data_IF_334678797645
#
_entry.id   IF_334678797645
#
_cell.length_a   1.000
_cell.length_b   1.000
_cell.length_c   1.000
_cell.angle_alpha   90.00
_cell.angle_beta   90.00
_cell.angle_gamma   90.00
#
_symmetry.space_group_name_H-M   'P 1'
#
loop_
_entity.id
_entity.type
_entity.pdbx_description
1 polymer ?
#
# COMPACT_ATOMS: atom_id res chain seq x y z
N UNK A 1 -25.11 94.08 -36.89
CA UNK A 1 -25.02 92.65 -37.42
C UNK A 1 -23.11 92.55 -37.66
N UNK A 2 -22.38 91.68 -37.07
CA UNK A 2 -20.86 91.80 -37.17
C UNK A 2 -20.47 91.80 -35.54
N UNK A 3 -20.29 91.02 -34.61
CA UNK A 3 -19.53 90.36 -33.40
C UNK A 3 -19.90 89.25 -33.63
N UNK A 4 -19.26 87.64 -34.34
CA UNK A 4 -19.19 86.26 -34.06
C UNK A 4 -18.57 85.70 -34.76
N UNK A 5 -17.19 86.54 -34.73
CA UNK A 5 -16.38 85.42 -35.48
C UNK A 5 -14.79 85.17 -34.36
N UNK A 6 -14.87 84.84 -32.82
CA UNK A 6 -13.41 85.16 -32.47
C UNK A 6 -13.33 84.61 -31.00
N UNK A 7 -14.49 83.35 -31.04
CA UNK A 7 -14.55 82.76 -29.93
C UNK A 7 -14.90 80.83 -30.33
N UNK A 8 -14.57 80.79 -31.34
CA UNK A 8 -14.88 79.09 -31.89
C UNK A 8 -13.51 78.41 -31.73
N UNK A 9 -12.54 79.30 -32.05
CA UNK A 9 -10.83 78.89 -32.07
C UNK A 9 -10.19 78.85 -30.88
N UNK A 10 -10.79 79.11 -29.78
CA UNK A 10 -9.85 78.82 -28.82
C UNK A 10 -10.05 77.31 -27.84
N UNK A 11 -11.39 76.75 -28.56
CA UNK A 11 -11.77 75.30 -27.54
C UNK A 11 -11.52 74.38 -28.82
N UNK A 12 -10.80 74.07 -29.67
CA UNK A 12 -10.22 72.91 -30.29
C UNK A 12 -8.91 72.82 -30.04
N UNK A 13 -8.10 73.42 -29.08
CA UNK A 13 -6.58 73.18 -28.53
C UNK A 13 -6.38 72.86 -27.36
N UNK A 14 -7.43 71.93 -26.28
CA UNK A 14 -7.40 71.25 -25.30
C UNK A 14 -8.31 70.12 -25.15
N UNK A 15 -8.18 69.39 -26.26
CA UNK A 15 -8.34 67.68 -26.30
C UNK A 15 -6.96 67.17 -26.15
N UNK A 16 -6.53 67.51 -24.95
CA UNK A 16 -5.51 66.59 -24.76
C UNK A 16 -6.25 64.80 -24.13
N UNK A 17 -6.11 64.39 -25.64
CA UNK A 17 -5.73 62.81 -25.29
C UNK A 17 -4.82 62.94 -24.06
N UNK A 18 -5.80 62.17 -22.39
CA UNK A 18 -4.79 61.69 -21.53
C UNK A 18 -4.06 60.80 -22.05
N UNK A 19 -3.20 60.78 -22.82
CA UNK A 19 -1.93 60.02 -22.67
C UNK A 19 -1.27 59.76 -21.01
N UNK A 20 -2.23 58.41 -20.43
CA UNK A 20 -1.97 58.02 -19.16
C UNK A 20 -0.47 57.70 -19.06
N UNK A 21 0.21 58.47 -18.83
CA UNK A 21 1.82 58.18 -18.71
C UNK A 21 2.21 56.80 -18.43
N UNK A 22 2.14 55.44 -19.00
CA UNK A 22 2.84 54.54 -18.75
C UNK A 22 4.28 54.72 -18.10
N UNK A 23 4.41 53.95 -16.59
CA UNK A 23 5.62 53.95 -16.13
C UNK A 23 7.04 54.10 -17.09
N UNK A 24 7.93 54.84 -16.97
CA UNK A 24 9.11 54.97 -17.37
C UNK A 24 10.03 53.74 -17.17
N UNK A 25 11.12 52.76 -17.98
CA UNK A 25 11.50 51.95 -17.60
C UNK A 25 12.68 52.41 -16.19
N UNK A 26 13.19 54.07 -16.37
CA UNK A 26 13.85 54.66 -15.10
C UNK A 26 12.91 54.28 -13.90
N UNK A 27 11.76 54.99 -13.77
CA UNK A 27 10.58 55.03 -12.66
C UNK A 27 10.50 53.37 -12.10
N UNK A 28 10.39 52.53 -12.61
CA UNK A 28 10.42 51.05 -12.55
C UNK A 28 11.84 50.59 -11.66
N UNK A 29 12.69 50.86 -12.45
CA UNK A 29 13.94 50.55 -12.00
C UNK A 29 14.05 50.94 -10.11
N UNK A 30 13.67 52.41 -10.73
CA UNK A 30 13.77 53.45 -9.23
C UNK A 30 12.68 52.67 -7.75
N UNK A 31 11.57 52.38 -8.29
CA UNK A 31 10.48 51.71 -7.31
C UNK A 31 10.70 50.27 -7.34
N UNK A 32 11.70 49.00 -7.79
CA UNK A 32 11.81 48.23 -7.58
C UNK A 32 13.38 48.20 -7.00
N UNK A 33 13.99 49.44 -6.61
CA UNK A 33 15.09 49.43 -5.94
C UNK A 33 14.94 50.02 -4.63
N UNK A 34 14.95 49.16 -3.75
CA UNK A 34 14.57 49.72 -2.33
C UNK A 34 16.04 48.85 -1.21
N UNK A 35 16.06 49.59 -0.02
CA UNK A 35 17.56 49.29 0.75
C UNK A 35 17.04 47.42 1.15
N UNK A 36 18.24 46.71 0.70
CA UNK A 36 18.38 45.29 0.73
C UNK A 36 18.52 44.54 -0.82
N UNK A 37 18.11 45.46 -2.14
CA UNK A 37 18.31 45.25 -3.34
C UNK A 37 19.90 45.29 -3.39
N UNK A 38 20.04 44.25 -4.32
CA UNK A 38 21.35 44.28 -4.89
C UNK A 38 21.44 44.62 -6.43
N UNK A 39 20.88 44.12 -7.80
CA UNK A 39 20.26 44.36 -8.83
C UNK A 39 18.95 44.62 -9.01
N UNK A 40 18.59 44.99 -10.35
CA UNK A 40 17.42 44.70 -10.58
C UNK A 40 17.77 45.11 -12.34
N UNK A 41 16.92 43.94 -12.98
CA UNK A 41 16.86 43.91 -14.72
C UNK A 41 15.16 44.04 -14.99
N UNK A 42 15.22 44.42 -16.00
CA UNK A 42 13.76 44.85 -17.03
C UNK A 42 13.88 43.24 -17.97
N UNK A 43 12.95 42.75 -18.01
CA UNK A 43 12.83 41.98 -18.86
C UNK A 43 12.51 42.50 -20.04
N UNK A 44 13.21 42.18 -21.53
CA UNK A 44 13.19 42.72 -23.25
C UNK A 44 11.68 42.63 -23.28
N UNK A 45 11.19 43.73 -23.87
CA UNK A 45 10.09 44.05 -24.51
C UNK A 45 9.80 45.53 -24.22
N UNK A 46 8.77 46.12 -23.98
CA UNK A 46 8.17 47.84 -23.29
C UNK A 46 7.13 47.35 -22.08
N UNK A 47 6.89 48.12 -21.70
CA UNK A 47 5.75 47.84 -20.53
C UNK A 47 4.36 47.99 -21.27
N UNK A 48 3.49 47.50 -21.01
CA UNK A 48 1.60 46.70 -21.26
C UNK A 48 1.22 46.86 -20.44
N UNK A 49 -0.03 47.13 -21.42
CA UNK A 49 -1.26 47.63 -20.52
C UNK A 49 -1.69 45.83 -20.48
N UNK A 50 -2.46 45.45 -19.23
CA UNK A 50 -2.82 44.58 -19.39
C UNK A 50 -4.21 44.13 -18.13
N UNK A 51 -4.91 43.19 -18.51
CA UNK A 51 -6.50 43.17 -17.37
C UNK A 51 -5.96 42.36 -16.43
N UNK A 52 -6.02 43.16 -15.73
CA UNK A 52 -6.13 42.09 -14.04
C UNK A 52 -7.37 41.37 -13.71
N UNK A 53 -8.19 40.57 -13.43
CA UNK A 53 -9.02 39.48 -13.30
C UNK A 53 -9.49 39.71 -11.83
N UNK A 54 -8.15 39.62 -11.02
CA UNK A 54 -8.33 39.73 -9.38
C UNK A 54 -8.72 41.02 -8.71
N UNK A 55 -8.35 41.86 -10.01
CA UNK A 55 -8.27 43.63 -9.00
C UNK A 55 -9.58 44.36 -10.19
N UNK A 56 -10.24 44.13 -11.11
CA UNK A 56 -10.99 43.56 -12.14
C UNK A 56 -10.90 45.44 -12.68
N UNK A 57 -9.50 46.08 -13.20
CA UNK A 57 -9.04 46.92 -13.58
C UNK A 57 -7.75 46.56 -15.05
N UNK A 58 -7.28 47.46 -15.55
CA UNK A 58 -6.26 47.47 -16.43
C UNK A 58 -5.18 47.61 -15.28
N UNK A 59 -4.31 47.25 -15.64
CA UNK A 59 -2.28 47.83 -15.10
C UNK A 59 -1.45 47.76 -15.66
N UNK A 60 -0.41 48.75 -15.74
CA UNK A 60 0.97 48.65 -16.45
C UNK A 60 1.60 47.37 -16.04
N UNK A 61 1.94 46.81 -17.23
CA UNK A 61 2.67 45.59 -16.65
C UNK A 61 4.46 45.83 -17.31
N UNK A 62 5.43 45.48 -16.43
CA UNK A 62 6.32 45.00 -16.80
C UNK A 62 7.11 43.79 -16.30
N UNK A 63 7.89 42.78 -17.04
CA UNK A 63 8.50 42.01 -16.55
C UNK A 63 10.18 42.53 -15.78
N UNK A 64 10.60 41.73 -15.09
CA UNK A 64 11.50 42.21 -14.48
C UNK A 64 12.64 40.90 -13.64
N UNK A 65 13.36 41.21 -13.08
CA UNK A 65 14.39 40.61 -12.60
C UNK A 65 14.84 40.89 -11.34
N UNK A 66 14.83 40.92 -9.76
CA UNK A 66 15.16 41.66 -8.82
C UNK A 66 16.20 40.38 -8.45
N UNK A 67 17.29 41.04 -7.61
CA UNK A 67 18.27 40.24 -7.02
C UNK A 67 18.60 41.48 -5.39
N UNK A 68 18.56 40.25 -4.14
CA UNK A 68 18.17 40.70 -3.18
C UNK A 68 18.73 39.96 -2.03
N UNK A 69 19.56 39.83 -0.78
CA UNK A 69 20.24 39.72 -0.20
C UNK A 69 18.71 38.45 0.46
N UNK A 70 19.41 37.07 0.54
CA UNK A 70 18.18 36.53 0.94
C UNK A 70 18.13 36.13 2.44
N UNK A 71 18.66 37.63 3.07
CA UNK A 71 17.92 36.84 4.69
C UNK A 71 17.84 36.10 5.39
N UNK A 72 18.65 35.12 4.73
CA UNK A 72 19.29 33.55 5.99
C UNK A 72 20.16 33.76 7.00
N UNK A 73 19.76 33.74 8.05
CA UNK A 73 20.96 34.12 9.28
C UNK A 73 22.15 33.49 8.94
N UNK A 74 21.88 31.56 8.73
CA UNK A 74 22.85 30.90 8.83
C UNK A 74 24.13 31.20 7.44
N UNK A 75 23.29 31.76 6.20
CA UNK A 75 24.00 31.99 5.47
C UNK A 75 23.92 33.53 4.89
N UNK A 76 24.59 33.73 5.48
CA UNK A 76 24.24 35.85 5.18
C UNK A 76 24.86 36.70 4.20
N UNK A 77 25.50 35.70 3.02
CA UNK A 77 25.84 35.89 1.60
C UNK A 77 24.89 35.58 0.92
N UNK A 78 23.81 34.46 1.09
CA UNK A 78 23.14 33.89 0.85
C UNK A 78 22.12 35.21 -0.63
N UNK A 79 21.69 34.70 -1.80
CA UNK A 79 21.04 36.02 -2.50
C UNK A 79 20.17 34.98 -3.18
N UNK A 80 18.61 35.93 -3.07
CA UNK A 80 17.34 35.58 -3.94
C UNK A 80 17.43 36.19 -5.37
N UNK A 81 17.09 35.60 -6.70
CA UNK A 81 17.25 35.78 -7.73
C UNK A 81 15.22 35.81 -7.30
N UNK A 82 14.37 37.18 -7.48
CA UNK A 82 13.32 36.89 -8.02
C UNK A 82 12.92 37.20 -9.34
N UNK A 83 12.19 36.71 -10.12
CA UNK A 83 11.44 36.45 -11.67
C UNK A 83 9.92 37.13 -11.34
N UNK A 84 9.50 38.00 -11.73
CA UNK A 84 7.98 38.35 -11.58
C UNK A 84 7.59 39.53 -12.71
N UNK A 85 6.41 40.27 -12.43
CA UNK A 85 5.77 41.22 -13.42
C UNK A 85 5.50 42.58 -12.10
N UNK A 86 6.66 43.82 -12.30
CA UNK A 86 6.34 44.72 -11.69
C UNK A 86 4.78 45.27 -12.25
N UNK A 87 3.77 45.78 -11.38
CA UNK A 87 2.07 46.34 -11.64
C UNK A 87 2.19 47.66 -11.36
N UNK A 88 1.39 48.36 -11.95
CA UNK A 88 1.07 49.70 -11.66
C UNK A 88 -0.29 50.10 -11.94
N UNK A 89 -0.85 51.01 -11.40
CA UNK A 89 -2.38 51.27 -11.54
C UNK A 89 -2.38 52.02 -13.30
N UNK A 90 -3.33 51.60 -14.00
CA UNK A 90 -3.70 52.24 -15.15
C UNK A 90 -4.50 53.11 -14.46
N UNK A 91 -4.18 54.85 -15.13
CA UNK A 91 -5.42 55.89 -14.71
C UNK A 91 -4.50 57.34 -14.39
N UNK A 92 -5.14 58.30 -14.12
CA UNK A 92 -4.50 59.86 -14.23
C UNK A 92 -3.32 59.86 -13.27
N UNK A 93 -2.83 58.50 -12.32
CA UNK A 93 -1.99 58.87 -11.83
C UNK A 93 -1.05 57.35 -11.84
N UNK A 94 0.07 57.53 -12.61
CA UNK A 94 0.66 55.97 -12.33
C UNK A 94 1.41 55.66 -11.28
N UNK A 95 1.02 54.94 -10.17
CA UNK A 95 1.84 54.46 -9.48
C UNK A 95 2.34 53.48 -9.00
N UNK A 96 3.11 52.76 -8.67
CA UNK A 96 3.51 50.95 -8.06
C UNK A 96 2.44 50.66 -7.06
N UNK A 97 2.22 49.40 -7.88
CA UNK A 97 1.14 48.22 -6.96
C UNK A 97 2.56 47.61 -5.93
N UNK A 98 2.50 46.81 -6.88
CA UNK A 98 3.04 45.52 -6.51
C UNK A 98 4.54 44.95 -7.28
N UNK A 99 5.29 44.17 -7.00
CA UNK A 99 5.99 43.02 -7.99
C UNK A 99 5.40 41.76 -7.70
N UNK A 100 4.93 41.36 -8.44
CA UNK A 100 4.10 40.08 -8.59
C UNK A 100 5.28 38.80 -8.78
N UNK A 101 5.43 38.05 -8.02
CA UNK A 101 6.65 37.16 -8.10
C UNK A 101 5.84 35.91 -9.03
N UNK A 102 6.31 35.54 -9.90
CA UNK A 102 6.27 33.97 -10.57
C UNK A 102 7.40 33.19 -9.98
N UNK A 103 8.51 33.19 -9.84
CA UNK A 103 9.45 32.41 -9.59
C UNK A 103 10.59 33.09 -8.46
N UNK A 104 11.42 31.92 -7.48
CA UNK A 104 12.38 32.28 -6.52
C UNK A 104 13.51 31.09 -6.63
N UNK A 105 14.63 31.79 -6.92
CA UNK A 105 15.62 31.07 -7.19
C UNK A 105 16.82 31.59 -6.17
N UNK A 106 17.39 30.55 -5.29
CA UNK A 106 17.99 31.01 -4.26
C UNK A 106 19.74 30.61 -4.75
N UNK A 107 20.64 31.31 -4.03
CA UNK A 107 21.84 31.06 -4.64
C UNK A 107 22.54 31.12 -3.12
N UNK A 108 24.21 30.41 -3.24
CA UNK A 108 24.93 30.61 -1.80
C UNK A 108 24.53 29.53 -0.67
N UNK A 109 23.33 28.93 -0.98
CA UNK A 109 22.98 27.73 0.12
C UNK A 109 24.12 26.35 -0.19
N UNK A 110 24.38 25.98 1.16
CA UNK A 110 25.54 24.79 0.86
C UNK A 110 24.65 23.73 0.23
N UNK A 111 24.72 22.67 -0.80
CA UNK A 111 24.05 21.84 -1.67
C UNK A 111 24.90 20.34 -0.93
N UNK A 112 23.39 19.26 -0.76
CA UNK A 112 23.82 18.33 -0.25
C UNK A 112 24.80 17.96 -1.33
N UNK A 113 25.89 17.06 -0.67
CA UNK A 113 26.47 15.72 -1.97
C UNK A 113 25.96 15.09 -2.65
N UNK A 114 25.83 14.46 -3.89
CA UNK A 114 25.21 13.87 -4.68
C UNK A 114 24.87 12.32 -4.32
N UNK A 115 25.80 11.58 -3.04
CA UNK A 115 25.76 10.42 -2.41
C UNK A 115 24.65 10.86 -1.32
N UNK A 116 24.66 12.34 -0.54
CA UNK A 116 23.44 12.18 -0.03
C UNK A 116 22.15 12.18 -0.28
N UNK A 117 21.88 12.52 -1.78
CA UNK A 117 20.81 13.51 -1.99
C UNK A 117 20.14 11.53 -2.65
N UNK A 118 21.32 11.08 -2.89
CA UNK A 118 20.67 9.47 -3.66
C UNK A 118 20.20 8.68 -2.53
N UNK A 119 20.83 9.09 -1.64
CA UNK A 119 20.48 8.57 -0.41
C UNK A 119 19.05 8.47 0.18
N UNK A 120 18.90 9.75 0.38
CA UNK A 120 17.77 10.22 0.69
C UNK A 120 16.68 9.93 -0.34
N UNK A 121 16.85 9.86 -1.51
CA UNK A 121 15.91 9.11 -2.73
C UNK A 121 15.85 7.46 -2.37
N UNK A 122 16.94 6.40 -1.83
CA UNK A 122 16.72 5.51 -1.67
C UNK A 122 15.92 5.18 -0.13
N UNK A 123 16.54 5.88 0.82
CA UNK A 123 15.15 5.98 2.12
C UNK A 123 13.68 6.33 1.54
N UNK A 124 13.21 6.74 0.76
CA UNK A 124 12.09 7.47 0.45
C UNK A 124 11.33 6.45 -0.90
N UNK A 125 12.20 5.47 -1.32
CA UNK A 125 12.29 4.64 -2.84
C UNK A 125 10.62 4.75 -2.98
N UNK A 126 9.82 4.45 -2.41
CA UNK A 126 8.72 3.93 -3.16
C UNK A 126 7.96 5.29 -3.80
N UNK A 127 8.21 6.48 -2.31
CA UNK A 127 7.37 7.87 -2.78
C UNK A 127 8.73 8.77 -4.04
N UNK A 128 9.49 7.94 -4.06
CA UNK A 128 10.18 8.78 -5.60
C UNK A 128 9.43 7.59 -6.91
N UNK A 129 9.45 6.33 -7.02
CA UNK A 129 9.09 5.52 -8.09
C UNK A 129 7.36 5.94 -8.22
N UNK A 130 6.95 6.46 -7.06
CA UNK A 130 5.26 6.57 -7.15
C UNK A 130 4.19 5.91 -7.52
N UNK A 131 3.92 6.12 -9.17
CA UNK A 131 3.44 4.55 -9.51
C UNK A 131 3.77 3.96 -10.50
N UNK A 132 5.00 4.64 -10.77
CA UNK A 132 6.11 3.29 -11.53
C UNK A 132 6.31 1.96 -11.09
N UNK A 133 6.04 2.00 -9.65
CA UNK A 133 6.22 0.51 -8.61
C UNK A 133 5.55 0.14 -9.36
N UNK A 134 4.29 0.24 -9.44
CA UNK A 134 3.22 -0.45 -9.78
C UNK A 134 3.17 -1.27 -11.36
N UNK A 135 4.31 -1.01 -12.17
CA UNK A 135 4.18 -1.64 -13.22
C UNK A 135 5.82 -1.86 -13.87
N UNK A 136 6.46 -1.41 -13.27
CA UNK A 136 8.05 -1.54 -12.97
C UNK A 136 8.08 -3.46 -12.82
N UNK A 137 9.26 -3.93 -13.63
CA UNK A 137 9.76 -5.09 -13.39
C UNK A 137 11.06 -5.41 -12.77
N UNK A 138 11.34 -5.60 -11.41
CA UNK A 138 12.45 -5.87 -10.99
C UNK A 138 13.16 -4.02 -10.24
N UNK A 139 14.50 -4.10 -10.60
CA UNK A 139 14.49 -2.46 -10.08
C UNK A 139 15.26 -1.87 -10.95
N UNK A 140 15.84 -0.34 -10.52
CA UNK A 140 16.17 0.49 -11.25
C UNK A 140 17.64 -0.10 -11.93
N UNK A 141 17.66 0.00 -13.08
CA UNK A 141 18.92 -0.61 -13.97
C UNK A 141 20.06 0.72 -13.66
N UNK A 142 19.76 2.29 -13.65
CA UNK A 142 20.54 2.92 -12.65
C UNK A 142 19.71 4.24 -12.24
N UNK A 143 19.96 4.93 -11.19
CA UNK A 143 19.37 5.97 -11.04
C UNK A 143 20.61 6.87 -10.49
N UNK A 144 21.05 8.17 -10.95
CA UNK A 144 21.97 9.18 -10.64
C UNK A 144 21.61 10.52 -11.31
N UNK A 145 22.66 11.55 -10.64
CA UNK A 145 22.24 12.81 -10.89
C UNK A 145 23.12 13.28 -12.09
N UNK A 146 22.36 14.07 -12.91
CA UNK A 146 23.16 14.02 -14.35
C UNK A 146 24.65 14.53 -13.77
N UNK A 147 25.64 15.24 -14.72
CA UNK A 147 26.95 15.52 -14.30
C UNK A 147 26.60 17.28 -14.44
N UNK A 148 26.14 17.53 -15.23
CA UNK A 148 25.77 19.31 -16.00
C UNK A 148 24.89 19.88 -15.27
N UNK A 149 23.86 19.25 -14.46
CA UNK A 149 22.56 19.53 -14.14
C UNK A 149 23.01 20.36 -12.53
N UNK A 150 22.86 21.04 -11.77
CA UNK A 150 22.95 20.96 -10.30
C UNK A 150 21.10 21.20 -9.41
N UNK A 151 21.14 21.63 -7.66
CA UNK A 151 20.76 21.85 -7.04
C UNK A 151 19.83 22.91 -7.33
N UNK A 152 18.60 22.68 -7.68
CA UNK A 152 17.57 24.46 -7.81
C UNK A 152 16.94 24.74 -6.21
N UNK A 153 17.58 25.45 -5.93
CA UNK A 153 17.09 25.86 -4.57
C UNK A 153 15.71 27.20 -4.77
N UNK A 154 14.70 26.27 -3.92
CA UNK A 154 13.29 27.20 -3.89
C UNK A 154 13.16 28.50 -2.97
N UNK A 155 13.77 27.61 -1.87
CA UNK A 155 13.83 28.32 -0.95
C UNK A 155 14.45 27.74 0.32
N UNK A 156 15.36 28.33 1.20
CA UNK A 156 16.14 27.63 2.19
C UNK A 156 15.65 26.19 2.59
N UNK A 157 14.52 26.51 2.55
CA UNK A 157 14.15 24.93 3.37
C UNK A 157 13.64 24.08 1.53
N UNK A 158 13.76 24.25 0.89
CA UNK A 158 13.51 23.14 -0.56
C UNK A 158 14.37 23.61 -1.50
N UNK A 159 14.86 22.76 -2.16
CA UNK A 159 15.36 22.48 -3.46
C UNK A 159 14.99 21.25 -3.79
N UNK A 160 15.19 21.38 -5.64
CA UNK A 160 15.06 20.49 -6.54
C UNK A 160 16.67 19.97 -7.14
N UNK A 161 16.21 18.59 -7.31
CA UNK A 161 17.72 18.43 -8.45
C UNK A 161 16.97 17.61 -9.53
N UNK A 162 17.11 17.15 -11.09
CA UNK A 162 16.98 16.23 -11.51
C UNK A 162 17.71 14.45 -11.35
N UNK A 163 17.35 13.43 -11.81
CA UNK A 163 17.29 12.32 -11.90
C UNK A 163 16.70 11.40 -12.93
N UNK A 164 18.01 11.13 -13.39
CA UNK A 164 18.17 10.13 -14.75
C UNK A 164 17.85 8.59 -13.84
N UNK A 165 16.96 8.12 -14.32
CA UNK A 165 16.43 6.45 -14.16
C UNK A 165 15.83 5.56 -15.22
N UNK A 166 16.76 4.22 -15.62
CA UNK A 166 16.53 3.59 -16.38
C UNK A 166 15.49 2.50 -15.87
N UNK A 167 14.63 1.74 -16.36
CA UNK A 167 13.58 0.38 -15.75
C UNK A 167 12.97 -0.05 -16.84
N UNK A 168 12.99 -1.68 -16.32
CA UNK A 168 11.38 -1.85 -17.69
C UNK A 168 10.42 -1.99 -16.85
N UNK A 169 9.06 -1.63 -17.61
CA UNK A 169 8.36 -1.54 -16.91
C UNK A 169 6.80 -1.82 -18.18
N UNK A 170 5.86 -2.83 -17.68
CA UNK A 170 4.94 -3.47 -18.35
C UNK A 170 4.18 -1.76 -19.35
N UNK A 171 4.20 -2.25 -20.29
CA UNK A 171 3.54 -1.40 -21.47
C UNK A 171 2.02 -1.57 -21.66
N UNK A 172 2.26 -3.32 -21.87
CA UNK A 172 1.12 -3.52 -22.56
C UNK A 172 1.09 -5.07 -21.53
N UNK A 173 -0.15 -5.78 -22.35
CA UNK A 173 -0.22 -7.40 -21.58
C UNK A 173 0.39 -8.34 -22.53
N UNK A 174 1.63 -7.94 -22.84
CA UNK A 174 2.19 -8.58 -23.82
C UNK A 174 3.89 -7.77 -24.10
N UNK A 175 4.12 -6.88 -23.95
CA UNK A 175 5.12 -5.93 -23.88
C UNK A 175 5.61 -5.99 -22.38
N UNK A 176 7.51 -5.57 -22.40
CA UNK A 176 8.10 -5.17 -21.75
C UNK A 176 8.85 -3.64 -22.35
N UNK A 177 9.07 -3.10 -21.99
CA UNK A 177 9.81 -1.73 -22.88
C UNK A 177 11.03 -1.21 -21.48
N UNK A 178 12.23 -0.94 -21.67
CA UNK A 178 12.92 -0.34 -21.25
C UNK A 178 12.70 1.55 -21.09
N UNK A 179 12.16 2.13 -20.08
CA UNK A 179 12.28 3.70 -20.02
C UNK A 179 13.42 4.31 -19.77
N UNK A 180 13.89 5.57 -20.31
CA UNK A 180 14.47 6.02 -19.84
C UNK A 180 13.37 7.77 -19.38
N UNK A 181 13.90 7.93 -18.01
CA UNK A 181 13.07 8.78 -17.52
C UNK A 181 14.07 10.36 -16.82
N UNK A 182 13.73 11.42 -16.98
CA UNK A 182 14.06 12.57 -16.18
C UNK A 182 13.07 12.73 -14.94
N UNK A 183 13.57 12.83 -14.27
CA UNK A 183 12.80 12.78 -12.73
C UNK A 183 13.21 14.09 -12.06
N UNK A 184 12.34 15.08 -11.86
CA UNK A 184 12.24 16.39 -11.03
C UNK A 184 12.10 15.93 -9.34
N UNK A 185 13.38 15.49 -8.73
CA UNK A 185 13.31 15.59 -7.07
C UNK A 185 13.32 16.78 -6.24
N UNK A 186 11.87 16.80 -5.62
CA UNK A 186 11.88 18.44 -4.46
C UNK A 186 11.65 17.64 -3.24
N UNK A 187 12.72 18.27 -2.82
CA UNK A 187 13.08 17.96 -1.09
C UNK A 187 12.31 19.23 0.10
N UNK A 188 12.35 18.85 1.16
CA UNK A 188 11.45 19.95 1.88
C UNK A 188 12.09 19.82 3.14
N UNK A 189 12.17 20.43 4.08
CA UNK A 189 12.24 20.98 5.54
C UNK A 189 11.59 22.08 5.99
N UNK A 190 11.65 21.98 7.48
CA UNK A 190 10.65 23.23 8.36
C UNK A 190 11.71 24.18 8.15
N UNK A 191 12.61 23.98 9.08
CA UNK A 191 14.26 24.53 9.68
C UNK A 191 15.31 24.74 8.52
N UNK A 192 16.09 25.96 8.28
CA UNK A 192 17.47 25.49 7.43
C UNK A 192 18.05 24.49 8.46
N UNK A 193 18.27 24.28 9.69
CA UNK A 193 19.34 23.46 10.02
C UNK A 193 18.07 22.31 10.57
N UNK A 194 17.21 21.80 10.04
CA UNK A 194 16.23 20.55 10.16
C UNK A 194 16.19 19.47 9.33
N UNK A 195 16.37 18.38 9.82
CA UNK A 195 16.26 17.61 8.83
C UNK A 195 15.43 17.74 7.78
N UNK A 196 15.35 16.82 6.51
CA UNK A 196 14.48 16.63 5.36
C UNK A 196 13.17 15.72 5.71
N UNK A 197 12.52 16.46 5.31
CA UNK A 197 11.50 15.40 5.36
C UNK A 197 10.91 14.04 4.92
N UNK A 198 9.99 13.55 5.35
CA UNK A 198 9.79 11.85 5.03
C UNK A 198 9.07 11.91 3.79
N UNK A 199 8.57 12.99 3.70
CA UNK A 199 7.65 13.65 2.30
C UNK A 199 8.70 14.26 1.04
N UNK A 200 8.39 13.72 -0.13
CA UNK A 200 9.20 14.54 -1.39
C UNK A 200 8.42 14.54 -2.28
N UNK A 201 8.47 15.47 -3.69
CA UNK A 201 7.80 15.06 -4.40
C UNK A 201 8.64 15.16 -5.69
N UNK A 202 7.83 13.66 -6.57
CA UNK A 202 9.06 13.63 -8.01
C UNK A 202 8.14 13.73 -9.45
N UNK A 203 8.47 14.31 -9.89
CA UNK A 203 7.46 14.34 -11.02
C UNK A 203 8.74 14.25 -12.50
N UNK A 204 7.73 13.77 -13.40
CA UNK A 204 8.65 13.08 -14.55
C UNK A 204 8.45 14.19 -15.25
N UNK A 205 10.23 15.29 -15.68
CA UNK A 205 10.45 16.32 -16.76
C UNK A 205 10.30 15.58 -18.17
N UNK A 206 10.91 14.24 -18.60
CA UNK A 206 11.46 13.72 -19.77
C UNK A 206 10.88 12.62 -19.86
N UNK A 207 10.76 12.10 -20.66
CA UNK A 207 10.81 10.41 -20.87
C UNK A 207 10.84 9.59 -22.31
N UNK A 208 11.30 8.58 -22.48
CA UNK A 208 12.03 7.91 -23.64
C UNK A 208 11.50 6.60 -23.47
N UNK A 209 11.03 6.17 -24.67
CA UNK A 209 10.81 4.77 -24.29
C UNK A 209 12.22 3.95 -25.15
N UNK A 210 13.23 3.29 -24.71
CA UNK A 210 14.16 2.42 -25.27
C UNK A 210 13.52 1.18 -25.98
N UNK A 211 13.93 0.00 -25.68
CA UNK A 211 14.23 -1.66 -26.00
C UNK A 211 12.48 -1.62 -25.65
N UNK A 212 11.77 -2.13 -26.58
CA UNK A 212 10.80 -3.15 -26.56
C UNK A 212 10.84 -4.36 -26.38
N UNK A 213 10.36 -5.84 -25.49
CA UNK A 213 10.32 -6.77 -25.48
C UNK A 213 9.14 -7.83 -25.18
N UNK A 214 9.03 -8.40 -26.15
CA UNK A 214 7.54 -9.25 -26.62
C UNK A 214 7.57 -10.59 -25.51
N UNK A 215 6.39 -10.67 -24.85
CA UNK A 215 6.15 -12.38 -24.17
C UNK A 215 4.99 -12.25 -24.15
N UNK A 216 4.83 -13.68 -23.92
CA UNK A 216 3.35 -14.13 -23.60
C UNK A 216 2.50 -13.13 -22.48
N UNK A 217 1.70 -13.29 -22.63
CA UNK A 217 0.49 -12.83 -21.18
C UNK A 217 1.01 -13.48 -20.28
N UNK A 218 0.97 -14.87 -20.17
CA UNK A 218 1.23 -15.86 -18.97
C UNK A 218 2.89 -15.68 -18.62
N UNK A 219 3.66 -15.21 -19.29
CA UNK A 219 5.52 -15.06 -19.03
C UNK A 219 5.06 -13.57 -18.20
N UNK A 220 4.69 -12.81 -19.20
CA UNK A 220 4.67 -11.25 -18.56
C UNK A 220 3.86 -10.94 -16.46
N UNK A 221 2.08 -11.64 -17.08
CA UNK A 221 2.06 -11.71 -15.93
C UNK A 221 2.57 -12.37 -14.62
N UNK A 222 3.68 -13.28 -14.81
CA UNK A 222 4.32 -14.09 -13.43
C UNK A 222 5.34 -12.88 -13.27
N UNK A 223 5.87 -12.01 -14.21
CA UNK A 223 6.47 -11.01 -13.59
C UNK A 223 6.49 -10.45 -12.72
N UNK A 224 6.69 -10.39 -11.24
CA UNK A 224 6.52 -9.40 -10.37
C UNK A 224 7.25 -7.87 -10.54
N UNK A 225 6.28 -7.21 -10.12
CA UNK A 225 6.55 -5.75 -10.15
C UNK A 225 7.09 -5.62 -8.84
N UNK A 226 8.07 -4.13 -8.71
CA UNK A 226 8.72 -3.86 -8.31
C UNK A 226 7.72 -3.72 -6.47
N UNK A 227 6.64 -3.26 -6.87
CA UNK A 227 5.98 -2.94 -5.81
C UNK A 227 5.43 -4.18 -4.70
N UNK A 228 5.35 -5.62 -5.93
CA UNK A 228 4.57 -6.57 -5.10
C UNK A 228 6.00 -6.99 -4.96
N UNK A 229 7.32 -7.23 -5.35
CA UNK A 229 8.30 -7.93 -4.58
C UNK A 229 8.74 -7.00 -3.08
N UNK A 230 8.27 -5.93 -3.36
CA UNK A 230 8.60 -5.61 -1.76
C UNK A 230 7.54 -5.88 -0.87
N UNK A 231 5.98 -5.91 -1.05
CA UNK A 231 4.74 -6.14 -0.56
C UNK A 231 4.98 -7.79 -0.07
N UNK A 232 5.58 -8.28 -0.83
CA UNK A 232 5.75 -10.02 -0.29
C UNK A 232 7.25 -10.26 0.63
N UNK A 233 7.80 -9.51 0.32
CA UNK A 233 9.39 -8.86 1.44
C UNK A 233 8.58 -8.56 2.83
N UNK A 234 7.64 -8.28 2.72
CA UNK A 234 6.79 -7.32 4.11
C UNK A 234 5.72 -8.34 4.69
N UNK A 235 5.28 -8.87 3.88
CA UNK A 235 4.58 -10.53 3.92
C UNK A 235 5.11 -11.45 4.65
N UNK A 236 6.53 -11.33 3.58
CA UNK A 236 6.98 -12.78 4.55
C UNK A 236 7.53 -11.97 5.91
N UNK A 237 8.01 -11.38 5.79
CA UNK A 237 8.62 -10.45 7.48
C UNK A 237 7.43 -10.94 8.66
N UNK A 238 6.37 -10.07 7.58
CA UNK A 238 5.38 -10.06 9.02
C UNK A 238 4.70 -11.67 9.04
N UNK A 239 4.71 -12.69 8.01
CA UNK A 239 4.51 -14.15 8.73
C UNK A 239 5.82 -14.82 9.64
N UNK A 240 7.16 -14.21 9.43
CA UNK A 240 8.20 -14.90 10.04
C UNK A 240 8.10 -13.95 11.73
N UNK A 241 7.60 -12.81 11.60
CA UNK A 241 7.08 -12.56 13.19
C UNK A 241 6.06 -13.15 13.80
N UNK A 242 4.97 -14.18 13.33
CA UNK A 242 4.16 -14.94 13.79
C UNK A 242 5.08 -16.20 14.59
N UNK A 243 4.31 -16.44 15.38
CA UNK A 243 4.52 -17.69 16.07
C UNK A 243 4.54 -19.02 15.38
N UNK A 244 5.50 -19.69 15.67
CA UNK A 244 5.68 -21.00 14.91
C UNK A 244 4.62 -21.88 15.20
N UNK A 245 3.92 -22.91 14.44
CA UNK A 245 2.81 -23.53 14.73
C UNK A 245 2.90 -24.63 14.14
N UNK A 246 3.04 -25.76 14.84
CA UNK A 246 2.97 -27.23 14.48
C UNK A 246 1.14 -27.52 13.52
N UNK A 247 1.73 -27.69 12.35
CA UNK A 247 0.28 -28.25 11.42
C UNK A 247 0.64 -30.13 11.88
N UNK A 248 -0.19 -30.50 11.73
CA UNK A 248 -0.06 -32.15 12.15
C UNK A 248 0.10 -32.27 10.68
N UNK A 249 -0.07 -33.76 10.29
CA UNK A 249 -0.08 -34.80 8.66
C UNK A 249 -1.38 -35.03 8.98
N UNK A 250 -2.89 -34.32 8.85
CA UNK A 250 -4.27 -35.10 8.84
C UNK A 250 -4.28 -36.12 7.35
N UNK A 251 -4.63 -37.20 8.47
CA UNK A 251 -5.31 -38.25 7.43
C UNK A 251 -6.82 -38.24 6.89
N UNK A 252 -7.62 -37.33 7.42
CA UNK A 252 -8.81 -37.29 7.33
C UNK A 252 -9.16 -35.67 7.48
N UNK A 253 -10.37 -35.22 6.80
CA UNK A 253 -11.31 -33.78 6.96
C UNK A 253 -11.62 -33.28 8.30
N UNK A 254 -11.91 -34.33 8.70
CA UNK A 254 -12.26 -33.99 10.05
C UNK A 254 -11.40 -34.04 11.18
N UNK A 255 -9.94 -34.80 10.77
CA UNK A 255 -8.92 -34.15 11.98
C UNK A 255 -8.72 -32.70 11.52
N UNK A 256 -8.72 -32.74 10.49
CA UNK A 256 -8.77 -30.44 9.95
C UNK A 256 -9.35 -29.91 11.20
N UNK A 257 -11.08 -30.35 10.36
CA UNK A 257 -11.72 -29.60 12.05
C UNK A 257 -11.54 -29.09 12.84
N UNK A 258 -11.14 -30.51 13.73
CA UNK A 258 -10.73 -30.84 14.86
C UNK A 258 -9.82 -29.80 15.67
N UNK A 259 -8.59 -30.24 14.48
CA UNK A 259 -7.59 -29.49 14.49
C UNK A 259 -7.67 -27.91 14.76
N UNK A 260 -8.44 -27.62 14.10
CA UNK A 260 -9.08 -25.84 13.52
C UNK A 260 -9.80 -25.58 14.75
N UNK A 261 -10.97 -26.23 15.12
CA UNK A 261 -11.96 -25.87 16.61
C UNK A 261 -10.70 -25.69 17.61
N UNK A 262 -9.87 -26.57 17.77
CA UNK A 262 -8.89 -26.33 19.11
C UNK A 262 -7.95 -25.10 18.98
N UNK A 263 -7.86 -24.81 17.94
CA UNK A 263 -7.29 -24.05 17.57
C UNK A 263 -7.45 -22.61 17.95
N UNK A 264 -8.82 -22.70 17.62
CA UNK A 264 -10.05 -21.49 17.83
C UNK A 264 -10.02 -21.04 19.31
N UNK A 265 -10.12 -22.07 20.07
CA UNK A 265 -10.58 -22.44 21.08
C UNK A 265 -9.10 -22.09 22.42
N UNK A 266 -8.41 -22.52 22.11
CA UNK A 266 -7.04 -22.64 23.15
C UNK A 266 -5.91 -21.98 22.53
N UNK A 267 -5.67 -21.64 21.24
CA UNK A 267 -4.58 -20.98 20.57
C UNK A 267 -4.90 -19.32 20.87
N UNK A 268 -3.74 -19.00 20.59
CA UNK A 268 -3.94 -17.11 20.79
C UNK A 268 -4.47 -16.84 19.20
N UNK A 269 -4.53 -15.46 19.04
CA UNK A 269 -4.81 -14.53 17.77
C UNK A 269 -3.87 -14.99 17.07
N UNK A 270 -2.32 -14.81 17.43
CA UNK A 270 -1.41 -14.79 16.94
C UNK A 270 -1.04 -16.06 16.36
N UNK A 271 -0.89 -16.99 17.27
CA UNK A 271 -1.26 -18.68 16.74
C UNK A 271 -1.96 -19.14 15.62
N UNK A 272 -3.18 -18.81 16.18
CA UNK A 272 -4.44 -19.18 14.79
C UNK A 272 -4.16 -18.26 13.30
N UNK A 273 -3.86 -16.60 13.86
CA UNK A 273 -3.32 -16.13 12.15
C UNK A 273 -2.31 -17.10 11.72
N UNK A 274 -0.94 -17.38 12.06
CA UNK A 274 0.19 -18.72 11.81
C UNK A 274 -0.31 -19.84 11.50
N UNK A 275 -1.33 -20.52 11.88
CA UNK A 275 -2.21 -21.90 11.82
C UNK A 275 -3.15 -21.53 10.26
N UNK A 276 -3.61 -20.11 10.08
CA UNK A 276 -4.47 -20.05 8.89
C UNK A 276 -3.20 -19.95 7.92
N UNK A 277 -2.17 -19.09 8.06
CA UNK A 277 -1.55 -18.51 6.73
C UNK A 277 -0.52 -19.87 6.08
N UNK A 278 -0.87 -21.16 7.14
CA UNK A 278 -0.07 -22.08 6.81
C UNK A 278 -1.17 -22.93 5.99
N UNK A 279 -2.20 -23.27 6.83
CA UNK A 279 -3.59 -23.85 6.37
C UNK A 279 -4.30 -23.48 5.05
N UNK A 280 -4.64 -22.32 4.81
CA UNK A 280 -5.05 -21.23 3.18
C UNK A 280 -4.92 -22.39 2.04
N UNK A 281 -5.56 -22.09 1.52
CA UNK A 281 -5.74 -23.14 -0.12
C UNK A 281 -4.77 -22.08 -0.92
N UNK A 282 -4.05 -22.41 -1.87
CA UNK A 282 -3.15 -21.33 -2.58
C UNK A 282 -3.79 -20.05 -3.73
N UNK A 283 -5.01 -20.49 -3.79
CA UNK A 283 -6.22 -19.29 -3.83
C UNK A 283 -6.52 -18.14 -3.28
N UNK A 284 -6.32 -17.74 -2.11
CA UNK A 284 -6.09 -16.84 -1.30
C UNK A 284 -5.13 -16.04 -1.14
N UNK A 285 -4.17 -16.58 -1.62
CA UNK A 285 -2.41 -15.70 -1.70
C UNK A 285 -2.32 -14.81 -3.15
N UNK A 286 -1.45 -14.26 -3.68
CA UNK A 286 -1.46 -13.51 -4.96
C UNK A 286 -0.80 -14.40 -5.53
N UNK A 287 -1.08 -14.37 -6.68
CA UNK A 287 -0.78 -15.66 -7.92
C UNK A 287 0.94 -15.09 -7.43
N UNK A 288 1.67 -16.68 -7.96
CA UNK A 288 3.20 -17.00 -7.40
C UNK A 288 3.43 -16.67 -6.21
N UNK A 289 2.64 -15.95 -4.62
CA UNK A 289 2.88 -15.98 -3.78
C UNK A 289 2.62 -17.18 -2.85
N UNK A 290 3.07 -17.40 -1.67
CA UNK A 290 2.86 -17.85 -0.33
C UNK A 290 3.23 -17.52 0.64
N UNK A 291 2.84 -16.08 1.06
CA UNK A 291 3.01 -15.24 2.09
C UNK A 291 1.79 -13.88 1.71
N UNK A 292 1.76 -13.70 0.59
CA UNK A 292 1.29 -12.43 0.47
C UNK A 292 -0.43 -12.33 -0.02
N UNK A 293 -1.30 -12.15 1.13
CA UNK A 293 -2.68 -12.68 0.58
C UNK A 293 -3.57 -11.62 -0.14
N UNK A 294 -4.15 -12.36 -1.20
CA UNK A 294 -4.66 -11.31 -1.83
C UNK A 294 -6.25 -10.79 -1.11
N UNK A 295 -7.09 -10.26 -1.47
CA UNK A 295 -8.52 -9.35 -0.90
C UNK A 295 -9.55 -10.69 -0.44
N UNK A 296 -9.62 -12.02 -1.07
CA UNK A 296 -10.46 -12.94 -0.29
C UNK A 296 -9.75 -13.83 0.91
N UNK A 297 -8.75 -13.64 0.85
CA UNK A 297 -7.74 -14.71 1.87
C UNK A 297 -7.53 -13.28 2.84
N UNK A 298 -7.11 -12.07 2.97
CA UNK A 298 -7.39 -11.06 3.97
C UNK A 298 -8.71 -10.92 4.23
N UNK A 299 -9.67 -10.99 3.87
CA UNK A 299 -11.26 -11.39 4.35
C UNK A 299 -11.20 -12.36 5.52
N UNK A 300 -11.27 -13.26 4.71
CA UNK A 300 -11.23 -14.40 5.35
C UNK A 300 -10.30 -14.83 6.70
N UNK A 301 -9.08 -14.10 7.22
CA UNK A 301 -8.49 -14.54 7.93
C UNK A 301 -9.01 -13.03 8.77
N UNK A 302 -9.35 -11.99 8.89
CA UNK A 302 -9.45 -11.15 9.05
C UNK A 302 -10.91 -11.06 9.97
N UNK A 303 -11.56 -11.72 9.27
CA UNK A 303 -12.98 -12.43 9.65
C UNK A 303 -13.15 -13.36 10.79
N UNK A 304 -12.26 -14.35 10.61
CA UNK A 304 -12.04 -15.60 11.38
C UNK A 304 -11.21 -14.80 12.70
N UNK A 305 -10.37 -14.24 12.62
CA UNK A 305 -9.72 -13.98 13.92
C UNK A 305 -10.69 -12.81 14.41
N UNK A 306 -11.17 -11.78 14.04
CA UNK A 306 -11.75 -10.87 14.67
C UNK A 306 -12.72 -11.55 15.29
N UNK A 307 -13.68 -12.39 14.55
CA UNK A 307 -15.01 -13.20 15.24
C UNK A 307 -14.32 -14.06 16.60
N UNK A 308 -13.74 -14.67 16.30
CA UNK A 308 -13.32 -15.13 17.59
C UNK A 308 -12.35 -14.83 18.39
N UNK A 309 -11.50 -14.05 18.46
CA UNK A 309 -10.70 -13.23 19.47
C UNK A 309 -10.75 -11.55 20.15
N UNK A 310 -11.47 -11.05 19.39
CA UNK A 310 -11.73 -9.24 19.13
C UNK A 310 -13.10 -9.00 19.68
N UNK A 311 -13.83 -9.86 20.09
CA UNK A 311 -15.81 -9.43 20.50
C UNK A 311 -15.70 -9.64 21.95
N UNK A 312 -16.47 -9.28 22.46
CA UNK A 312 -17.37 -8.86 23.69
C UNK A 312 -17.21 -10.19 24.65
N UNK A 313 -17.13 -11.49 23.54
CA UNK A 313 -16.70 -12.60 24.39
C UNK A 313 -15.85 -13.51 23.65
N UNK A 314 -15.07 -14.97 23.49
CA UNK A 314 -14.31 -15.47 23.03
C UNK A 314 -15.01 -16.65 22.61
N UNK A 315 -14.16 -17.34 21.48
CA UNK A 315 -14.92 -18.06 20.81
C UNK A 315 -14.73 -19.59 22.29
N UNK A 316 -14.02 -19.53 22.78
CA UNK A 316 -13.86 -20.91 23.97
C UNK A 316 -15.41 -20.29 25.21
N UNK A 317 -15.71 -19.33 24.91
CA UNK A 317 -16.61 -19.10 25.99
C UNK A 317 -17.81 -19.70 25.59
N UNK A 318 -17.83 -19.99 23.89
CA UNK A 318 -19.35 -20.00 23.25
C UNK A 318 -19.53 -21.71 22.28
N UNK A 319 -18.48 -22.14 22.57
CA UNK A 319 -17.99 -23.32 21.58
C UNK A 319 -17.72 -24.61 22.66
N UNK A 320 -17.87 -25.46 22.62
CA UNK A 320 -17.21 -26.87 23.41
C UNK A 320 -16.58 -27.84 22.88
N UNK A 321 -15.47 -28.50 23.92
CA UNK A 321 -14.61 -28.80 24.03
C UNK A 321 -14.43 -30.23 22.93
N UNK A 322 -16.03 -30.42 22.74
CA UNK A 322 -16.39 -31.32 21.69
C UNK A 322 -17.68 -30.88 21.23
N UNK A 323 -17.90 -30.42 19.89
CA UNK A 323 -18.89 -29.19 19.35
C UNK A 323 -19.86 -30.79 19.25
N UNK A 324 -21.20 -30.36 18.59
CA UNK A 324 -22.20 -30.66 18.45
C UNK A 324 -21.99 -30.66 17.14
N UNK A 325 -22.12 -31.70 16.04
CA UNK A 325 -21.73 -31.64 14.64
C UNK A 325 -23.11 -31.29 14.35
N UNK A 326 -23.39 -29.99 13.41
CA UNK A 326 -24.87 -29.79 13.01
C UNK A 326 -24.68 -30.53 11.57
N UNK A 327 -24.02 -30.46 10.60
CA UNK A 327 -23.59 -30.88 9.26
C UNK A 327 -22.63 -31.65 9.15
N UNK A 328 -22.20 -32.48 8.30
CA UNK A 328 -21.15 -32.87 8.04
C UNK A 328 -21.20 -33.52 6.95
N UNK A 329 -20.78 -33.53 5.35
CA UNK A 329 -20.26 -33.96 4.12
C UNK A 329 -18.78 -34.05 3.75
N UNK A 330 -18.23 -34.70 2.54
CA UNK A 330 -16.95 -35.50 2.54
C UNK A 330 -16.32 -33.67 2.13
N UNK A 331 -15.58 -33.02 2.76
CA UNK A 331 -14.49 -31.93 2.55
C UNK A 331 -15.36 -30.49 3.25
N UNK A 332 -16.26 -30.57 4.00
CA UNK A 332 -17.02 -29.49 4.81
C UNK A 332 -17.69 -30.24 5.94
N UNK A 333 -17.66 -29.43 7.19
CA UNK A 333 -18.23 -29.63 8.80
C UNK A 333 -18.66 -27.98 8.93
N UNK A 334 -19.65 -28.41 9.61
CA UNK A 334 -20.25 -27.18 10.26
C UNK A 334 -20.70 -27.64 11.64
N UNK A 335 -20.28 -27.04 12.94
CA UNK A 335 -20.49 -27.39 14.25
C UNK A 335 -21.15 -26.51 14.98
N UNK A 336 -21.85 -26.95 15.90
CA UNK A 336 -22.87 -25.67 17.01
C UNK A 336 -21.54 -25.28 17.70
N UNK A 337 -22.04 -23.99 18.07
CA UNK A 337 -22.23 -23.13 19.69
C UNK A 337 -22.44 -24.02 20.84
N UNK A 338 -22.66 -24.20 21.70
CA UNK A 338 -22.70 -24.58 23.25
C UNK A 338 -24.32 -24.69 23.33
N UNK A 339 -25.10 -23.47 22.75
CA UNK A 339 -26.61 -23.28 22.52
C UNK A 339 -27.43 -23.67 21.54
N UNK A 340 -26.17 -24.01 20.55
CA UNK A 340 -26.98 -24.53 19.40
C UNK A 340 -28.04 -23.40 18.52
N UNK A 341 -27.35 -22.42 18.72
CA UNK A 341 -28.11 -20.97 18.16
C UNK A 341 -27.04 -20.06 17.24
N UNK A 342 -25.81 -20.24 16.93
CA UNK A 342 -24.66 -20.16 16.35
C UNK A 342 -23.65 -21.55 16.03
N UNK A 343 -23.12 -21.16 14.72
CA UNK A 343 -22.53 -22.48 14.22
C UNK A 343 -21.02 -21.85 13.46
N UNK A 344 -19.82 -22.26 13.86
CA UNK A 344 -18.72 -22.25 12.63
C UNK A 344 -19.11 -23.42 11.29
N UNK A 345 -18.50 -23.10 10.17
CA UNK A 345 -18.45 -23.74 9.06
C UNK A 345 -16.75 -23.69 8.67
N UNK A 346 -16.21 -24.98 8.02
CA UNK A 346 -15.72 -25.02 6.97
C UNK A 346 -15.19 -25.80 6.55
N UNK A 347 -14.52 -25.18 5.12
CA UNK A 347 -14.57 -26.40 3.41
C UNK A 347 -12.84 -26.18 4.06
N UNK A 348 -12.43 -27.92 3.26
CA UNK A 348 -10.94 -28.10 3.11
C UNK A 348 -11.02 -28.85 1.57
N UNK A 349 -9.91 -28.33 1.26
CA UNK A 349 -9.75 -29.49 -0.82
C UNK A 349 -8.14 -30.14 -0.43
N UNK A 350 -7.89 -30.95 -0.81
CA UNK A 350 -6.52 -31.48 -0.87
C UNK A 350 -5.50 -30.45 -1.96
N UNK A 351 -4.99 -30.04 -1.72
CA UNK A 351 -4.28 -29.00 -2.37
C UNK A 351 -2.80 -29.72 -2.70
N UNK A 352 -1.77 -28.55 -3.91
CA UNK A 352 -0.07 -29.13 -3.83
C UNK A 352 0.11 -30.24 -4.62
N UNK A 353 0.74 -30.66 -3.90
CA UNK A 353 1.39 -32.68 -4.41
C UNK A 353 2.04 -32.15 -5.86
N UNK A 354 2.71 -33.98 -6.74
CA UNK A 354 3.41 -33.94 -7.79
C UNK A 354 2.94 -34.96 -8.06
N UNK A 355 2.83 -34.83 -9.55
CA UNK A 355 2.29 -36.02 -10.70
C UNK A 355 3.35 -36.73 -10.71
N UNK A 356 3.31 -38.06 -10.32
CA UNK A 356 4.26 -39.14 -10.47
C UNK A 356 2.96 -40.51 -10.95
N UNK A 357 3.18 -40.94 -12.08
CA UNK A 357 2.96 -42.07 -13.29
C UNK A 357 1.97 -41.81 -12.95
N UNK A 358 1.65 -40.12 -13.27
CA UNK A 358 -0.21 -40.21 -13.55
C UNK A 358 -1.12 -39.81 -12.70
N UNK A 359 -0.71 -40.26 -11.18
CA UNK A 359 -1.72 -39.93 -10.34
C UNK A 359 -0.45 -38.71 -9.45
N UNK A 360 -1.16 -37.99 -8.71
CA UNK A 360 -1.03 -36.63 -7.82
C UNK A 360 -0.58 -37.16 -6.50
N UNK A 361 0.83 -37.51 -6.05
CA UNK A 361 1.25 -37.36 -4.72
C UNK A 361 1.68 -36.42 -3.98
N UNK A 362 1.67 -36.42 -2.58
CA UNK A 362 2.18 -35.64 -1.17
C UNK A 362 1.02 -34.61 -1.75
N UNK A 363 -0.40 -34.52 -1.88
CA UNK A 363 -1.41 -33.71 -1.06
C UNK A 363 -1.40 -33.72 0.02
N UNK A 364 -2.16 -32.32 0.36
CA UNK A 364 -2.24 -31.90 1.59
C UNK A 364 -3.68 -31.13 2.03
N UNK A 365 -4.54 -31.38 3.29
CA UNK A 365 -5.66 -30.71 3.26
C UNK A 365 -5.10 -29.21 3.37
N UNK A 366 -6.10 -28.51 3.16
CA UNK A 366 -5.71 -27.08 2.79
C UNK A 366 -7.75 -26.13 3.10
N UNK A 367 -7.45 -25.08 3.70
CA UNK A 367 -8.75 -24.44 4.37
C UNK A 367 -9.29 -23.71 3.15
N UNK A 368 -10.25 -23.86 2.14
CA UNK A 368 -10.94 -23.31 1.48
C UNK A 368 -11.96 -21.53 1.65
N UNK A 369 -12.54 -22.52 2.70
CA UNK A 369 -13.29 -21.61 3.38
C UNK A 369 -13.62 -21.66 4.85
N UNK A 370 -14.47 -20.73 5.31
CA UNK A 370 -14.24 -20.36 6.73
C UNK A 370 -15.07 -19.37 7.46
N UNK A 371 -15.84 -20.13 8.29
CA UNK A 371 -17.35 -19.05 8.31
C UNK A 371 -17.22 -19.13 10.09
N UNK A 372 -17.04 -18.15 10.89
CA UNK A 372 -17.01 -18.46 12.26
C UNK A 372 -18.30 -17.59 13.07
N UNK A 373 -19.10 -18.28 13.11
CA UNK A 373 -20.42 -17.09 13.77
C UNK A 373 -20.24 -17.26 15.82
N UNK A 374 -20.37 -16.29 15.84
CA UNK A 374 -20.59 -16.14 17.32
C UNK A 374 -21.64 -15.00 18.10
N UNK A 375 -22.46 -15.12 18.46
CA UNK A 375 -23.32 -14.09 19.45
C UNK A 375 -22.04 -13.12 19.84
N UNK A 376 -22.76 -11.91 19.73
CA UNK A 376 -22.44 -10.57 20.12
C UNK A 376 -23.25 -9.51 20.90
N UNK A 377 -24.40 -9.77 21.12
CA UNK A 377 -25.24 -9.02 21.72
C UNK A 377 -24.88 -9.32 23.44
N UNK A 378 -25.74 -8.18 24.20
CA UNK A 378 -24.84 -8.24 25.38
C UNK A 378 -26.24 -9.48 26.18
N UNK A 379 -27.12 -9.36 26.10
CA UNK A 379 -27.99 -10.13 26.91
C UNK A 379 -27.42 -11.82 26.18
N UNK A 380 -27.45 -12.42 24.82
CA UNK A 380 -26.81 -13.50 24.51
C UNK A 380 -25.77 -14.25 25.28
N UNK A 381 -24.80 -13.24 25.86
CA UNK A 381 -23.39 -12.83 26.15
C UNK A 381 -23.73 -13.38 27.73
N UNK A 382 -24.78 -12.50 28.08
CA UNK A 382 -25.25 -12.42 29.69
C UNK A 382 -25.54 -14.20 29.89
N UNK A 383 -26.48 -14.50 29.11
CA UNK A 383 -27.40 -15.93 28.62
C UNK A 383 -25.94 -17.02 29.18
N UNK A 384 -25.19 -16.96 28.07
CA UNK A 384 -24.22 -17.95 27.91
C UNK A 384 -23.26 -18.36 29.37
N UNK A 385 -23.42 -16.58 29.84
CA UNK A 385 -21.92 -16.72 31.42
C UNK A 385 -22.91 -17.01 32.67
N UNK A 386 -25.03 -16.63 32.63
CA UNK A 386 -24.99 -17.26 33.49
C UNK A 386 -25.28 -19.20 33.47
N UNK A 387 -25.02 -19.63 32.93
CA UNK A 387 -24.98 -21.47 32.72
C UNK A 387 -23.54 -21.92 33.62
N UNK A 388 -24.09 -23.05 34.71
CA UNK A 388 -23.03 -23.50 35.86
C UNK A 388 -22.43 -24.17 35.03
N UNK A 389 -20.66 -24.30 35.02
CA UNK A 389 -19.60 -25.09 34.44
C UNK A 389 -20.13 -26.17 34.17
N UNK A 390 -19.73 -26.85 33.22
CA UNK A 390 -20.47 -28.20 32.54
C UNK A 390 -22.37 -28.37 32.05
N UNK A 391 -22.53 -27.14 32.32
CA UNK A 391 -24.07 -27.60 31.95
C UNK A 391 -24.48 -26.96 30.39
N UNK A 392 -23.83 -26.46 30.14
CA UNK A 392 -23.48 -25.81 28.24
C UNK A 392 -22.93 -26.93 27.55
N UNK A 393 -21.99 -27.74 27.81
CA UNK A 393 -21.30 -28.71 26.95
C UNK A 393 -21.90 -29.92 27.49
N UNK A 394 -22.68 -30.75 26.64
CA UNK A 394 -23.14 -32.12 26.95
C UNK A 394 -22.52 -33.17 26.37
N UNK A 395 -22.63 -34.16 26.67
CA UNK A 395 -21.54 -35.56 26.31
C UNK A 395 -21.49 -35.42 25.08
N UNK A 396 -20.14 -36.31 24.63
CA UNK A 396 -19.60 -36.42 23.29
C UNK A 396 -20.14 -36.79 22.15
N UNK A 397 -19.85 -35.54 21.09
CA UNK A 397 -20.30 -36.54 19.62
C UNK A 397 -19.58 -37.26 19.03
N UNK A 398 -20.33 -38.27 17.95
CA UNK A 398 -19.76 -39.30 17.51
C UNK A 398 -18.84 -38.54 16.50
N UNK A 399 -18.31 -37.15 15.90
CA UNK A 399 -17.30 -37.19 15.23
C UNK A 399 -15.42 -36.72 16.07
N UNK A 400 -16.37 -36.92 17.48
CA UNK A 400 -15.12 -36.08 18.46
C UNK A 400 -14.76 -38.33 18.61
N UNK A 401 -15.19 -38.88 18.52
CA UNK A 401 -15.23 -40.61 18.93
C UNK A 401 -14.18 -41.19 18.08
N UNK A 402 -14.56 -40.85 16.62
CA UNK A 402 -14.05 -40.81 15.25
C UNK A 402 -11.98 -40.79 15.18
N UNK A 403 -11.95 -39.41 16.04
CA UNK A 403 -10.92 -38.63 16.41
C UNK A 403 -10.08 -39.69 17.89
N UNK A 404 -11.09 -39.68 18.18
CA UNK A 404 -10.33 -40.47 19.47
C UNK A 404 -9.99 -41.94 19.53
N UNK A 405 -10.40 -42.33 18.49
CA UNK A 405 -10.90 -43.82 17.67
C UNK A 405 -8.91 -43.41 17.28
N UNK A 406 -9.16 -42.53 16.26
CA UNK A 406 -8.14 -42.50 15.13
C UNK A 406 -6.73 -42.01 15.97
N UNK A 407 -6.99 -41.60 17.24
CA UNK A 407 -5.66 -41.34 18.05
C UNK A 407 -4.77 -42.52 19.16
N UNK A 408 -6.18 -43.05 19.22
CA UNK A 408 -5.87 -44.37 20.18
C UNK A 408 -5.41 -45.59 19.89
N UNK A 409 -4.76 -45.30 18.37
CA UNK A 409 -4.90 -46.89 17.67
C UNK A 409 -2.69 -46.77 17.91
N UNK A 410 -1.68 -45.95 18.68
CA UNK A 410 -0.85 -45.99 18.96
C UNK A 410 -0.67 -45.97 20.21
N UNK A 411 -0.67 -46.91 21.27
CA UNK A 411 -0.53 -46.97 22.27
C UNK A 411 -0.26 -48.87 23.13
N UNK A 412 1.02 -49.20 22.82
CA UNK A 412 1.65 -50.79 23.54
C UNK A 412 0.72 -50.79 24.76
N UNK A 413 -0.26 -52.25 24.99
CA UNK A 413 -0.92 -53.10 26.22
C UNK A 413 0.01 -52.76 27.05
N UNK A 414 -0.77 -52.59 27.98
CA UNK A 414 -0.71 -53.53 29.54
C UNK A 414 -2.14 -53.06 30.38
N UNK A 415 -2.68 -54.54 30.49
CA UNK A 415 -2.62 -55.36 31.87
C UNK A 415 -3.65 -54.51 32.63
N UNK A 416 -4.29 -55.08 33.29
CA UNK A 416 -5.05 -56.01 33.70
C UNK A 416 -6.68 -56.49 33.68
N UNK A 417 -7.01 -57.69 33.95
CA UNK A 417 -8.37 -58.23 34.46
C UNK A 417 -9.31 -57.44 35.02
N UNK A 418 -10.63 -57.56 34.87
CA UNK A 418 -11.60 -58.90 35.31
C UNK A 418 -13.15 -58.21 34.93
N UNK A 419 -14.15 -59.42 34.46
CA UNK A 419 -15.24 -59.51 34.24
C UNK A 419 -16.12 -59.88 33.03
N UNK A 420 -16.49 -60.83 33.13
CA UNK A 420 -17.07 -61.64 32.13
C UNK A 420 -18.83 -61.16 31.80
N UNK A 421 -19.02 -61.60 30.64
CA UNK A 421 -20.45 -62.08 30.05
C UNK A 421 -20.52 -62.20 28.62
N UNK A 422 -21.10 -63.17 28.27
CA UNK A 422 -20.34 -63.59 26.70
C UNK A 422 -21.30 -63.54 25.56
N UNK A 423 -20.80 -63.80 24.11
CA UNK A 423 -21.29 -63.57 23.52
C UNK A 423 -20.76 -64.09 22.03
N UNK A 424 -20.99 -64.85 21.22
CA UNK A 424 -20.26 -65.76 19.98
C UNK A 424 -20.13 -64.85 18.73
N UNK A 425 -18.18 -65.32 18.80
CA UNK A 425 -17.42 -64.44 17.37
C UNK A 425 -16.87 -65.59 16.76
N UNK A 426 -16.89 -66.62 16.75
CA UNK A 426 -16.47 -67.71 16.46
C UNK A 426 -16.30 -68.05 15.17
N UNK A 427 -17.59 -67.77 14.20
CA UNK A 427 -17.78 -67.50 12.85
C UNK A 427 -17.33 -66.75 11.87
N UNK A 428 -16.33 -66.03 11.45
CA UNK A 428 -15.69 -65.57 10.62
C UNK A 428 -14.22 -65.84 10.45
N UNK A 429 -13.48 -66.99 11.45
CA UNK A 429 -12.18 -66.56 11.21
C UNK A 429 -11.75 -68.10 11.04
N UNK A 430 -12.95 -68.80 10.54
CA UNK A 430 -12.97 -70.21 9.69
C UNK A 430 -13.35 -70.07 8.03
N UNK A 431 -13.40 -68.88 7.14
CA UNK A 431 -13.26 -68.41 6.53
C UNK A 431 -12.53 -68.14 5.42
N UNK A 432 -11.61 -67.57 5.82
CA UNK A 432 -10.26 -66.63 5.40
C UNK A 432 -9.25 -67.85 5.33
N UNK A 433 -9.16 -68.77 5.86
CA UNK A 433 -7.72 -69.66 5.75
C UNK A 433 -7.75 -70.63 4.41
N UNK A 434 -8.63 -71.29 3.60
CA UNK A 434 -9.18 -71.87 2.96
C UNK A 434 -8.54 -71.56 1.59
N UNK A 435 -8.52 -70.18 1.22
CA UNK A 435 -8.03 -69.33 -0.03
C UNK A 435 -6.41 -69.09 -0.75
N UNK A 436 -5.52 -68.97 0.64
CA UNK A 436 -4.05 -68.57 0.36
C UNK A 436 -2.79 -70.19 0.19
N UNK A 437 -4.06 -70.71 -0.24
CA UNK A 437 -3.25 -72.62 0.30
C UNK A 437 -3.29 -72.90 -1.54
N UNK A 438 -3.40 -71.84 -2.95
CA UNK A 438 -4.16 -72.19 -3.87
C UNK A 438 -2.88 -71.33 -4.75
N UNK A 439 -2.36 -70.52 -4.29
CA UNK A 439 -1.54 -69.36 -5.55
C UNK A 439 -0.10 -69.34 -4.80
N UNK A 440 0.73 -70.40 -4.29
CA UNK A 440 1.92 -70.18 -4.06
C UNK A 440 2.87 -71.34 -5.22
N UNK A 441 3.39 -71.54 -6.07
CA UNK A 441 4.23 -72.54 -6.82
C UNK A 441 3.75 -73.53 -7.31
N UNK A 442 4.49 -74.10 -8.61
CA UNK A 442 5.79 -73.40 -9.74
C UNK A 442 4.58 -72.84 -10.29
#
# INVERSE_FOLDING_TARGET
>A
MRIRIALALAAISLSVLAAYAQPSDAQILKDLTNPGVLRVELAPGPTKKDWNSTYAQYMWVRGAIVWRNANVPEYPKAEVKITGTARYHYGASTSFREMKVSDNEYFGLPAPTKDEMIGMIRERYLAFLGHRANSMVGDLHFLRIPSEEGVIWHTPNSFTIPVEIEYDTKTSYTELTTMYEIVEVRFYRDAVSGPWKENMVAVGRESKAGVVRTYSQEELDAMRTFRGELEEQQASAALRALPTVEVPAFGSDVEVFMHTHRMLREGTREQMQAYLMAMLHPDHFVEGSTTQLNVNGATLVNNVLDRAFNKKSTYAQQYCPDPGVKHQQPNMMEWWNATQDAHTRMTVTKAGGVWKNGQKTGETFKITAMEVWMLTSADDIARISSYEPGMLCKTPSSASQAVQNATSGSGTSSGTTTGSSGGSANDLLKKGKGFLDKMTKP
#
